data_IF_804310328652
#
_entry.id   IF_804310328652
#
_cell.length_a   1.000
_cell.length_b   1.000
_cell.length_c   1.000
_cell.angle_alpha   90.00
_cell.angle_beta   90.00
_cell.angle_gamma   90.00
#
_symmetry.space_group_name_H-M   'P 1'
#
loop_
_entity.id
_entity.type
_entity.pdbx_description
1 polymer ?
#
# COMPACT_ATOMS: atom_id res chain seq x y z
N UNK A 1 -17.66 -8.54 -8.72
CA UNK A 1 -16.81 -7.81 -7.80
C UNK A 1 -15.61 -8.68 -7.12
N UNK A 2 -14.89 -9.15 -7.45
CA UNK A 2 -14.19 -10.53 -6.79
C UNK A 2 -13.35 -9.77 -5.20
N UNK A 3 -14.20 -10.60 -3.97
CA UNK A 3 -13.56 -10.01 -2.58
C UNK A 3 -12.12 -10.66 -2.10
N UNK A 4 -11.28 -10.32 -2.05
CA UNK A 4 -10.02 -10.94 -1.67
C UNK A 4 -10.30 -11.91 -0.50
N UNK A 5 -10.19 -13.27 -0.39
CA UNK A 5 -10.64 -14.23 0.46
C UNK A 5 -8.61 -14.91 0.93
N UNK A 6 -8.82 -14.82 2.65
CA UNK A 6 -7.72 -15.08 3.48
C UNK A 6 -8.13 -16.88 4.05
N UNK A 7 -7.79 -17.81 3.48
CA UNK A 7 -7.81 -18.94 3.89
C UNK A 7 -6.88 -19.63 5.25
N UNK A 8 -7.81 -19.99 6.33
CA UNK A 8 -7.16 -20.31 7.99
C UNK A 8 -7.90 -21.65 7.83
N UNK A 9 -6.57 -22.96 7.99
CA UNK A 9 -6.77 -24.53 8.23
C UNK A 9 -6.27 -24.48 9.88
N UNK A 10 -7.53 -25.21 10.25
CA UNK A 10 -7.27 -25.76 11.92
C UNK A 10 -7.42 -27.74 11.61
N UNK A 11 -6.28 -28.24 12.09
CA UNK A 11 -6.68 -29.85 12.36
C UNK A 11 -7.48 -30.14 13.46
N UNK A 12 -8.74 -30.85 13.73
CA UNK A 12 -9.54 -31.08 15.17
C UNK A 12 -9.30 -32.26 15.55
N UNK A 13 -9.40 -31.88 16.80
CA UNK A 13 -9.75 -32.57 17.82
C UNK A 13 -11.15 -32.54 18.42
N UNK A 14 -11.97 -33.09 18.47
CA UNK A 14 -13.78 -33.01 18.77
C UNK A 14 -14.44 -31.82 19.24
N UNK A 15 -15.09 -31.13 18.12
CA UNK A 15 -16.06 -30.08 18.46
C UNK A 15 -17.62 -30.58 18.83
N UNK A 16 -17.79 -30.04 20.03
CA UNK A 16 -19.54 -30.68 20.37
C UNK A 16 -20.19 -29.61 20.10
N UNK A 17 -21.54 -30.11 19.48
CA UNK A 17 -22.13 -29.36 19.15
C UNK A 17 -23.33 -28.25 19.60
N UNK A 18 -22.75 -27.77 20.79
CA UNK A 18 -23.69 -26.73 22.13
C UNK A 18 -22.72 -25.52 22.57
N UNK A 19 -21.45 -25.10 22.07
CA UNK A 19 -20.25 -24.04 22.06
C UNK A 19 -20.43 -23.15 20.78
N UNK A 20 -20.99 -23.75 19.74
CA UNK A 20 -20.26 -23.43 17.98
C UNK A 20 -20.92 -21.81 17.81
N UNK A 21 -22.00 -21.45 18.61
CA UNK A 21 -22.05 -19.59 18.90
C UNK A 21 -21.12 -18.67 19.49
N UNK A 22 -20.29 -19.49 20.30
CA UNK A 22 -19.35 -18.59 20.66
C UNK A 22 -18.68 -17.81 20.44
N UNK A 23 -17.84 -17.47 19.27
CA UNK A 23 -16.45 -16.36 18.83
C UNK A 23 -17.15 -16.04 17.35
N UNK A 24 -17.48 -16.88 16.76
CA UNK A 24 -18.08 -16.99 15.06
C UNK A 24 -19.15 -16.42 14.84
N UNK A 25 -20.32 -16.56 15.73
CA UNK A 25 -21.68 -15.39 15.82
C UNK A 25 -21.10 -13.76 16.91
N UNK A 26 -20.32 -13.74 17.44
CA UNK A 26 -19.91 -12.55 18.00
C UNK A 26 -19.65 -12.12 17.00
N UNK A 27 -18.82 -12.37 16.06
CA UNK A 27 -17.50 -11.73 14.71
C UNK A 27 -18.90 -11.28 13.69
N UNK A 28 -19.31 -12.22 13.47
CA UNK A 28 -20.99 -12.16 11.97
C UNK A 28 -22.04 -10.92 12.85
N UNK A 29 -22.40 -10.59 14.08
CA UNK A 29 -23.19 -10.16 14.81
C UNK A 29 -22.99 -8.80 14.82
N UNK A 30 -21.31 -8.15 15.01
CA UNK A 30 -20.69 -7.11 14.78
C UNK A 30 -19.67 -6.93 13.73
N UNK A 31 -19.56 -6.88 12.57
CA UNK A 31 -18.29 -7.35 11.58
C UNK A 31 -17.53 -5.92 11.51
N UNK A 32 -18.16 -5.26 11.71
CA UNK A 32 -18.14 -3.85 12.03
C UNK A 32 -17.06 -3.41 12.86
N UNK A 33 -16.76 -3.71 13.95
CA UNK A 33 -16.25 -3.84 15.11
C UNK A 33 -15.07 -4.76 15.18
N UNK A 34 -15.34 -5.90 14.67
CA UNK A 34 -14.20 -6.99 14.46
C UNK A 34 -13.41 -6.57 13.19
N UNK A 35 -14.08 -6.18 12.05
CA UNK A 35 -12.94 -5.06 11.09
C UNK A 35 -12.86 -6.53 10.11
N UNK A 36 -14.18 -7.63 9.88
CA UNK A 36 -14.08 -8.91 8.82
C UNK A 36 -15.51 -9.51 9.68
N UNK A 37 -16.05 -10.49 8.29
CA UNK A 37 -17.08 -11.64 8.73
C UNK A 37 -16.52 -12.72 8.50
N UNK A 38 -16.68 -13.66 9.18
CA UNK A 38 -16.50 -15.04 8.84
C UNK A 38 -17.29 -16.17 8.27
N UNK A 39 -17.00 -16.70 7.05
CA UNK A 39 -18.03 -18.06 6.84
C UNK A 39 -17.04 -19.23 7.20
N UNK A 40 -17.71 -20.38 7.57
CA UNK A 40 -16.77 -21.66 7.79
C UNK A 40 -17.57 -23.13 6.60
N UNK A 41 -16.47 -23.69 6.10
CA UNK A 41 -16.93 -24.79 5.54
C UNK A 41 -16.15 -26.42 5.90
N UNK A 42 -17.03 -27.08 6.76
CA UNK A 42 -16.27 -28.10 7.02
C UNK A 42 -15.99 -29.42 5.93
N UNK A 43 -15.02 -29.60 5.69
CA UNK A 43 -14.26 -30.83 4.90
C UNK A 43 -14.29 -32.42 5.95
N UNK A 44 -15.40 -33.04 5.22
CA UNK A 44 -15.47 -34.75 6.18
C UNK A 44 -14.33 -35.80 5.31
N UNK A 45 -13.61 -36.18 5.89
CA UNK A 45 -13.31 -38.27 5.85
C UNK A 45 -13.67 -39.03 6.34
N UNK A 46 -14.92 -39.50 5.91
CA UNK A 46 -15.88 -40.80 6.19
C UNK A 46 -16.68 -39.87 7.46
N UNK A 47 -16.74 -40.46 8.33
CA UNK A 47 -18.00 -40.27 9.27
C UNK A 47 -17.30 -39.13 10.07
N UNK A 48 -16.20 -38.08 9.92
CA UNK A 48 -15.67 -37.81 11.35
C UNK A 48 -14.93 -36.07 10.20
N UNK A 49 -14.74 -34.88 10.66
CA UNK A 49 -14.68 -33.75 10.42
C UNK A 49 -13.26 -34.02 10.11
N UNK A 50 -12.66 -33.83 9.23
CA UNK A 50 -10.95 -33.69 8.87
C UNK A 50 -10.30 -32.38 8.84
N UNK A 51 -11.36 -31.37 8.51
CA UNK A 51 -10.75 -29.92 8.36
C UNK A 51 -11.75 -28.88 8.43
N UNK A 52 -11.68 -27.90 8.45
CA UNK A 52 -12.74 -26.43 8.37
C UNK A 52 -11.93 -25.37 8.34
N UNK A 53 -12.36 -25.11 6.70
CA UNK A 53 -11.56 -23.98 6.40
C UNK A 53 -12.98 -23.12 6.43
N UNK A 54 -12.10 -21.54 7.17
CA UNK A 54 -12.35 -20.47 7.52
C UNK A 54 -12.04 -19.74 6.58
N UNK A 55 -13.03 -18.82 5.44
CA UNK A 55 -13.13 -17.78 4.63
C UNK A 55 -13.50 -16.47 5.61
N UNK A 56 -12.59 -15.66 5.58
CA UNK A 56 -12.28 -14.17 6.27
C UNK A 56 -13.30 -13.14 4.95
N UNK A 57 -13.62 -12.25 5.53
CA UNK A 57 -14.11 -11.19 4.62
C UNK A 57 -14.23 -10.13 5.67
N UNK A 58 -13.08 -9.11 4.86
CA UNK A 58 -13.12 -7.39 5.51
C UNK A 58 -13.75 -7.17 5.25
N UNK A 59 -13.83 -5.83 5.88
CA UNK A 59 -14.82 -4.54 5.75
C UNK A 59 -14.34 -3.94 5.44
N UNK A 60 -15.47 -2.79 4.11
CA UNK A 60 -14.70 -1.79 3.49
C UNK A 60 -13.77 -1.08 4.40
N UNK A 61 -14.21 -0.25 5.64
CA UNK A 61 -13.48 0.70 6.56
C UNK A 61 -12.10 -0.46 6.72
N UNK A 62 -11.91 -1.65 6.93
CA UNK A 62 -10.70 -2.48 7.72
C UNK A 62 -9.63 -2.56 6.31
N UNK A 63 -10.13 -2.77 4.87
CA UNK A 63 -9.60 -2.44 3.67
C UNK A 63 -8.93 -1.24 3.31
N UNK A 64 -9.96 0.38 3.47
CA UNK A 64 -9.16 1.37 3.76
C UNK A 64 -7.82 1.18 4.60
N UNK A 65 -8.27 1.01 6.11
CA UNK A 65 -7.14 1.04 6.96
C UNK A 65 -5.94 0.53 6.55
N UNK A 66 -5.93 -0.83 5.96
CA UNK A 66 -5.16 -1.48 5.82
C UNK A 66 -3.94 -0.85 4.91
N UNK A 67 -4.59 -0.57 3.68
CA UNK A 67 -4.13 0.20 2.41
C UNK A 67 -3.30 1.49 3.33
N UNK A 68 -4.05 2.19 4.14
CA UNK A 68 -3.43 3.49 4.48
C UNK A 68 -2.12 3.24 5.69
N UNK A 69 -2.12 1.90 6.08
CA UNK A 69 -1.08 1.13 7.49
C UNK A 69 -0.11 1.14 6.33
N UNK A 70 0.04 0.02 5.48
CA UNK A 70 0.95 -0.24 3.97
C UNK A 70 1.49 0.96 3.30
N UNK A 71 0.58 1.99 3.12
CA UNK A 71 1.35 2.99 2.34
C UNK A 71 2.21 4.32 3.21
N UNK A 72 2.11 4.51 4.99
CA UNK A 72 2.45 5.08 5.70
C UNK A 72 3.87 3.92 5.76
N UNK A 73 4.04 2.41 5.81
CA UNK A 73 5.53 1.82 6.20
C UNK A 73 5.95 1.79 4.75
N UNK A 74 5.42 1.83 3.76
CA UNK A 74 5.86 2.48 2.29
C UNK A 74 7.15 3.78 2.56
N UNK A 75 5.88 4.80 3.01
CA UNK A 75 6.63 6.29 3.01
C UNK A 75 7.46 6.22 4.12
N UNK A 76 7.54 5.57 5.33
CA UNK A 76 8.40 5.49 6.10
C UNK A 76 9.84 4.57 6.06
N UNK A 77 9.55 3.69 5.12
CA UNK A 77 10.89 2.98 4.33
C UNK A 77 11.57 4.13 3.38
N UNK A 78 10.86 4.62 2.46
CA UNK A 78 11.62 5.58 1.70
C UNK A 78 12.08 6.92 2.20
N UNK A 79 11.63 7.46 3.51
CA UNK A 79 12.12 8.19 4.22
C UNK A 79 13.94 8.46 4.61
N UNK A 80 13.23 6.86 5.25
CA UNK A 80 14.90 6.39 5.91
C UNK A 80 15.74 6.09 4.39
N UNK A 81 15.23 5.22 3.55
CA UNK A 81 16.42 5.40 2.30
C UNK A 81 16.57 6.84 2.24
N UNK A 82 16.10 8.08 1.90
CA UNK A 82 16.53 9.01 1.72
C UNK A 82 17.79 9.41 2.55
N UNK A 83 17.55 9.34 4.17
CA UNK A 83 17.97 9.76 4.73
C UNK A 83 19.28 9.11 4.65
N UNK A 84 19.41 7.61 4.62
CA UNK A 84 21.05 7.56 4.20
C UNK A 84 21.60 7.57 3.38
N UNK A 85 20.72 8.23 2.63
CA UNK A 85 21.79 8.83 1.05
C UNK A 85 21.92 10.44 1.61
N UNK A 86 21.57 10.98 2.82
CA UNK A 86 21.53 12.16 3.05
C UNK A 86 20.77 13.32 1.83
N UNK A 87 19.42 12.33 1.42
CA UNK A 87 19.05 13.48 0.22
C UNK A 87 17.52 13.59 1.58
N UNK A 88 16.69 14.89 1.14
CA UNK A 88 15.32 14.60 1.54
C UNK A 88 15.00 13.83 0.99
N UNK A 89 13.56 13.37 1.94
CA UNK A 89 12.58 12.44 1.36
C UNK A 89 11.20 13.06 0.27
N UNK A 90 11.69 12.59 -1.23
CA UNK A 90 10.68 12.49 -2.01
C UNK A 90 9.91 11.31 -2.25
N UNK A 91 8.52 11.60 -2.27
CA UNK A 91 7.62 10.42 -1.64
C UNK A 91 6.68 9.96 -3.39
N UNK A 92 6.26 8.76 -3.37
CA UNK A 92 5.78 8.46 -4.81
C UNK A 92 4.57 9.24 -4.99
N UNK A 93 3.86 9.99 -4.04
CA UNK A 93 2.82 10.98 -4.24
C UNK A 93 3.01 12.12 -4.87
N UNK A 94 4.34 12.66 -4.84
CA UNK A 94 5.04 13.50 -5.54
C UNK A 94 5.64 13.38 -6.88
N UNK A 95 6.05 12.37 -7.05
CA UNK A 95 6.59 11.44 -7.90
C UNK A 95 5.13 11.55 -9.19
N UNK A 96 4.31 11.14 -8.62
CA UNK A 96 2.91 10.82 -9.63
C UNK A 96 2.33 12.06 -9.92
N UNK A 97 2.27 13.49 -9.00
CA UNK A 97 1.65 14.68 -9.05
C UNK A 97 2.64 14.62 -10.27
N UNK A 98 3.94 14.97 -10.13
CA UNK A 98 4.64 15.09 -11.24
C UNK A 98 4.37 14.85 -12.67
N UNK A 99 4.28 13.85 -12.60
CA UNK A 99 3.99 12.47 -13.67
C UNK A 99 2.53 13.42 -14.56
N UNK A 100 1.31 13.56 -13.61
CA UNK A 100 0.19 13.69 -14.13
C UNK A 100 0.24 15.31 -14.47
N UNK A 101 0.77 15.97 -14.23
CA UNK A 101 1.23 17.43 -14.14
C UNK A 101 1.88 17.44 -15.80
N UNK A 102 3.20 16.31 -16.03
CA UNK A 102 3.50 16.18 -17.35
C UNK A 102 2.78 15.31 -18.34
N UNK A 103 1.43 15.30 -18.26
CA UNK A 103 0.64 14.12 -18.77
C UNK A 103 1.17 12.74 -19.14
N UNK A 104 1.95 12.53 -18.57
CA UNK A 104 2.98 11.34 -18.05
C UNK A 104 3.85 10.98 -19.70
N UNK A 105 4.29 12.46 -19.74
CA UNK A 105 4.97 12.24 -21.03
C UNK A 105 6.63 11.91 -20.96
N UNK A 106 7.03 11.98 -19.65
CA UNK A 106 8.33 11.67 -19.12
C UNK A 106 8.29 10.82 -18.32
N UNK A 107 9.38 9.74 -18.21
CA UNK A 107 9.68 8.93 -17.63
C UNK A 107 10.38 9.32 -16.41
N UNK A 108 9.48 9.36 -15.05
CA UNK A 108 9.62 9.71 -13.76
C UNK A 108 10.91 8.78 -13.60
N UNK A 109 11.17 7.51 -13.51
CA UNK A 109 12.18 7.37 -12.36
C UNK A 109 14.07 7.74 -13.56
N UNK A 110 13.75 8.45 -14.60
CA UNK A 110 14.93 8.79 -14.95
C UNK A 110 14.92 10.11 -15.08
N UNK A 111 14.03 11.16 -14.36
CA UNK A 111 13.46 12.35 -14.15
C UNK A 111 14.38 12.55 -12.89
N UNK A 112 13.94 11.66 -11.96
CA UNK A 112 14.39 11.44 -10.14
C UNK A 112 15.66 11.28 -10.19
N UNK A 113 16.21 10.40 -11.38
CA UNK A 113 17.90 9.97 -10.93
C UNK A 113 18.36 11.50 -11.53
N UNK A 114 17.83 12.41 -12.58
CA UNK A 114 18.85 13.42 -13.26
C UNK A 114 18.54 14.20 -12.03
N UNK A 115 17.64 14.33 -11.04
CA UNK A 115 16.98 15.19 -10.74
C UNK A 115 18.09 15.56 -9.10
N UNK A 116 18.25 14.26 -8.75
CA UNK A 116 19.15 13.72 -7.85
C UNK A 116 20.51 14.37 -8.37
N UNK A 117 21.09 13.49 -9.14
CA UNK A 117 22.65 13.69 -9.72
C UNK A 117 22.92 15.36 -10.18
N UNK A 118 21.92 16.28 -10.40
CA UNK A 118 21.60 17.35 -10.61
C UNK A 118 22.04 18.14 -8.88
N UNK A 119 20.63 18.04 -8.40
CA UNK A 119 20.98 18.45 -6.57
C UNK A 119 22.45 18.42 -6.16
N UNK A 120 22.74 16.86 -6.40
CA UNK A 120 24.66 16.32 -5.58
C UNK A 120 25.86 17.11 -6.20
N UNK A 121 25.10 17.76 -7.51
CA UNK A 121 26.77 18.41 -8.06
C UNK A 121 26.28 19.65 -7.91
N UNK A 122 24.95 20.37 -7.27
CA UNK A 122 25.07 21.84 -6.81
C UNK A 122 25.36 21.76 -5.63
N UNK A 123 26.08 21.21 -4.88
CA UNK A 123 26.39 21.37 -3.83
C UNK A 123 25.22 20.82 -2.74
N UNK A 124 24.19 20.35 -3.17
CA UNK A 124 23.10 19.32 -1.70
C UNK A 124 22.83 21.25 -1.15
N UNK A 125 22.31 21.95 -1.80
CA UNK A 125 21.33 23.06 -1.40
C UNK A 125 20.22 23.03 -0.82
N UNK A 126 19.53 23.69 0.30
CA UNK A 126 18.46 23.42 0.93
C UNK A 126 17.29 23.82 0.13
N UNK A 127 15.95 22.88 0.43
CA UNK A 127 14.84 23.48 -0.92
C UNK A 127 14.45 24.40 0.30
N UNK A 128 14.05 25.67 0.04
CA UNK A 128 13.44 26.78 0.74
C UNK A 128 11.81 26.84 0.60
N UNK A 129 11.05 25.78 -0.30
CA UNK A 129 9.88 25.22 -0.37
C UNK A 129 9.69 24.25 -0.28
N UNK A 130 10.55 22.73 0.01
CA UNK A 130 10.63 21.48 0.33
C UNK A 130 11.07 21.22 -1.08
N UNK A 131 11.32 19.44 -1.08
CA UNK A 131 11.77 18.74 -2.18
C UNK A 131 10.78 18.71 -3.18
N UNK A 132 9.30 18.33 -2.86
CA UNK A 132 8.20 18.35 -3.99
C UNK A 132 8.12 19.71 -4.94
N UNK A 133 8.52 20.50 -4.47
CA UNK A 133 8.12 21.36 -5.05
C UNK A 133 9.20 22.11 -6.12
N UNK A 134 10.70 21.51 -5.33
CA UNK A 134 11.86 21.59 -6.06
C UNK A 134 11.51 20.92 -7.60
N UNK A 135 11.33 19.49 -6.74
CA UNK A 135 11.17 18.28 -7.65
C UNK A 135 10.49 18.48 -9.13
N UNK A 136 8.95 18.99 -8.93
CA UNK A 136 8.17 19.48 -10.10
C UNK A 136 8.59 20.96 -10.42
N UNK A 137 9.12 21.54 -10.35
CA UNK A 137 9.54 22.74 -11.17
C UNK A 137 10.54 21.94 -11.62
N UNK A 138 11.45 20.93 -11.78
CA UNK A 138 12.69 20.38 -12.26
C UNK A 138 12.01 19.76 -13.45
N UNK A 139 11.06 18.94 -13.11
CA UNK A 139 10.04 18.25 -13.99
C UNK A 139 9.30 19.45 -15.15
N UNK A 140 8.44 19.86 -14.85
CA UNK A 140 8.32 20.77 -15.87
C UNK A 140 9.01 21.71 -16.54
N UNK A 141 10.61 21.85 -16.25
CA UNK A 141 11.38 22.52 -17.40
C UNK A 141 11.75 21.52 -18.13
N UNK A 142 12.11 19.84 -17.81
CA UNK A 142 12.05 19.07 -19.14
C UNK A 142 11.04 19.07 -19.72
N UNK A 143 9.71 18.51 -19.12
CA UNK A 143 8.94 18.94 -19.87
C UNK A 143 8.80 19.52 -20.89
N UNK A 144 9.49 20.89 -20.79
CA UNK A 144 9.02 22.13 -21.39
C UNK A 144 10.16 21.61 -23.05
N UNK A 145 11.77 21.29 -22.22
CA UNK A 145 12.51 21.05 -23.10
C UNK A 145 12.04 19.99 -24.06
N UNK A 146 11.18 18.86 -23.93
CA UNK A 146 11.02 17.88 -24.87
C UNK A 146 10.01 18.25 -25.74
N UNK A 147 8.91 18.94 -25.17
CA UNK A 147 8.17 19.75 -25.93
C UNK A 147 8.47 20.53 -26.77
N UNK A 148 8.99 21.38 -26.72
CA UNK A 148 9.33 22.45 -27.09
C UNK A 148 11.16 22.46 -27.79
N UNK A 149 11.69 21.77 -27.93
CA UNK A 149 12.82 21.15 -28.99
C UNK A 149 13.95 22.06 -28.28
N UNK A 150 14.04 22.98 -26.82
CA UNK A 150 15.27 23.96 -26.56
C UNK A 150 15.86 22.65 -25.90
N UNK A 151 16.95 22.64 -26.36
CA UNK A 151 18.08 22.02 -26.49
C UNK A 151 19.27 22.97 -25.95
#
# INVERSE_FOLDING_TARGET
MEHPSCLAKLKNGAARRSLQQSPIKQINDDPLGAGFSVEYTPIRKGRFYHEIVFQLTKTAKRIQTDRLIQKNAGDARKIKAAKERGRPALLDTDIERAAQETRYYLDMEEVQRQFWAHWESTGKPEFKKGVAQAFMGFTKRKYGQVKHGKS
#
